data_IF_734547288667
#
_entry.id   IF_734547288667
#
_cell.length_a   1.000
_cell.length_b   1.000
_cell.length_c   1.000
_cell.angle_alpha   90.00
_cell.angle_beta   90.00
_cell.angle_gamma   90.00
#
_symmetry.space_group_name_H-M   'P 1'
#
loop_
_entity.id
_entity.type
_entity.pdbx_description
1 polymer ?
#
# COMPACT_ATOMS: atom_id res chain seq x y z
N UNK A 1 -2.98 -19.68 20.54
CA UNK A 1 -1.40 -19.28 20.24
C UNK A 1 -1.58 -17.86 19.92
N UNK A 2 -0.49 -17.20 20.83
CA UNK A 2 -0.21 -15.56 20.77
C UNK A 2 0.12 -15.42 19.19
N UNK A 3 -0.53 -14.23 18.13
CA UNK A 3 0.38 -14.03 17.37
C UNK A 3 1.72 -12.78 17.62
N UNK A 4 2.56 -13.08 17.29
CA UNK A 4 4.14 -12.46 17.34
C UNK A 4 4.16 -11.29 16.16
N UNK A 5 4.63 -10.11 16.30
CA UNK A 5 5.53 -9.39 15.48
C UNK A 5 6.60 -9.16 16.00
N UNK A 6 7.35 -9.62 15.00
CA UNK A 6 8.93 -9.52 15.25
C UNK A 6 9.52 -8.37 14.37
N UNK A 7 10.36 -7.57 15.28
CA UNK A 7 11.01 -6.66 14.79
C UNK A 7 12.31 -6.83 14.34
N UNK A 8 13.27 -6.88 13.05
CA UNK A 8 14.22 -7.00 12.06
C UNK A 8 15.12 -6.19 12.25
N UNK A 9 15.61 -5.82 13.30
CA UNK A 9 16.57 -4.22 13.07
C UNK A 9 18.15 -5.15 13.11
N UNK A 10 19.23 -5.34 12.05
CA UNK A 10 19.90 -5.91 11.83
C UNK A 10 21.08 -4.45 12.66
N UNK A 11 21.31 -4.51 13.76
CA UNK A 11 22.26 -3.64 14.72
C UNK A 11 23.88 -4.39 14.55
N UNK A 12 24.83 -3.71 14.18
CA UNK A 12 26.07 -4.19 13.45
C UNK A 12 26.41 -5.35 14.87
N UNK A 13 25.99 -5.69 15.54
CA UNK A 13 26.21 -6.75 16.60
C UNK A 13 25.53 -7.98 15.80
N UNK A 14 26.65 -9.28 15.52
CA UNK A 14 26.74 -10.52 15.37
C UNK A 14 25.27 -11.09 15.90
N UNK A 15 24.14 -11.55 14.98
CA UNK A 15 22.85 -12.06 15.00
C UNK A 15 22.62 -12.91 16.62
N UNK A 16 22.83 -12.59 17.75
CA UNK A 16 23.11 -12.78 18.88
C UNK A 16 22.17 -14.21 19.57
N UNK A 17 22.42 -15.48 18.74
CA UNK A 17 22.00 -16.78 18.98
C UNK A 17 20.10 -16.69 19.18
N UNK A 18 19.73 -15.62 18.61
CA UNK A 18 17.86 -15.41 18.75
C UNK A 18 17.57 -16.80 18.64
N UNK A 19 17.22 -17.35 20.14
CA UNK A 19 16.81 -18.89 19.82
C UNK A 19 15.81 -19.16 18.52
N UNK A 20 16.01 -19.51 17.58
CA UNK A 20 15.47 -20.65 16.73
C UNK A 20 13.88 -20.84 16.95
N UNK A 21 13.52 -21.14 18.16
CA UNK A 21 12.29 -21.75 19.32
C UNK A 21 11.06 -20.97 18.68
N UNK A 22 11.11 -19.90 18.39
CA UNK A 22 10.12 -18.75 18.11
C UNK A 22 9.43 -18.22 16.48
N UNK A 23 10.64 -18.99 15.36
CA UNK A 23 10.04 -17.98 14.64
C UNK A 23 9.23 -18.35 13.65
N UNK A 24 8.42 -19.79 14.29
CA UNK A 24 7.19 -20.27 13.50
C UNK A 24 6.12 -19.68 14.31
N UNK A 25 5.98 -18.79 15.18
CA UNK A 25 5.24 -18.00 15.59
C UNK A 25 5.00 -16.61 15.00
N UNK A 26 5.98 -16.62 14.39
CA UNK A 26 5.50 -14.84 13.81
C UNK A 26 4.81 -15.12 12.64
N UNK A 27 3.93 -14.40 12.82
CA UNK A 27 2.56 -13.96 11.53
C UNK A 27 3.13 -12.35 10.69
N UNK A 28 3.81 -11.48 11.56
CA UNK A 28 4.30 -10.43 11.33
C UNK A 28 5.18 -9.98 11.14
N UNK A 29 6.09 -9.74 10.30
CA UNK A 29 7.31 -9.35 10.05
C UNK A 29 7.83 -7.77 10.02
N UNK A 30 8.42 -7.19 10.73
CA UNK A 30 8.68 -5.30 10.41
C UNK A 30 10.28 -5.81 10.18
N UNK A 31 10.62 -5.29 8.93
CA UNK A 31 11.75 -4.86 8.65
C UNK A 31 12.33 -3.22 8.90
N UNK A 32 13.20 -3.26 9.76
CA UNK A 32 13.55 -1.76 9.67
C UNK A 32 14.69 -1.33 9.43
N UNK A 33 15.53 -2.30 8.85
CA UNK A 33 17.01 -1.87 8.48
C UNK A 33 17.60 -0.97 7.16
N UNK A 34 18.45 -0.08 7.36
CA UNK A 34 18.79 0.57 6.02
C UNK A 34 19.57 -0.16 5.13
N UNK A 35 20.21 -1.04 5.47
CA UNK A 35 21.17 -2.24 4.84
C UNK A 35 20.42 -3.67 4.98
N UNK A 36 20.42 -4.73 4.37
CA UNK A 36 20.44 -6.01 4.88
C UNK A 36 21.61 -7.22 4.14
N UNK A 37 22.45 -7.30 5.08
CA UNK A 37 23.54 -8.16 4.90
C UNK A 37 23.25 -9.66 4.61
N UNK A 38 24.18 -9.67 3.08
CA UNK A 38 23.37 -11.06 2.55
C UNK A 38 23.60 -12.64 3.56
N UNK A 39 24.39 -12.24 4.78
CA UNK A 39 24.75 -13.58 5.28
C UNK A 39 23.89 -14.08 6.95
N UNK A 40 22.89 -13.06 7.20
CA UNK A 40 21.83 -13.82 8.56
C UNK A 40 20.55 -13.57 7.27
N UNK A 41 20.16 -14.39 6.96
CA UNK A 41 18.60 -14.85 6.82
C UNK A 41 17.71 -15.58 7.73
N UNK A 42 17.39 -15.44 8.59
CA UNK A 42 16.99 -16.53 9.14
C UNK A 42 15.26 -16.55 8.68
N UNK A 43 14.46 -17.67 8.31
CA UNK A 43 13.53 -17.71 7.25
C UNK A 43 12.33 -18.12 8.49
N UNK A 44 11.23 -17.44 8.27
CA UNK A 44 10.13 -17.41 9.10
C UNK A 44 8.87 -17.71 8.06
N UNK A 45 8.15 -18.95 8.02
CA UNK A 45 7.21 -19.67 7.49
C UNK A 45 5.87 -19.59 7.50
N UNK A 46 5.36 -18.24 8.75
CA UNK A 46 3.85 -18.85 9.25
C UNK A 46 4.16 -16.67 9.12
N UNK A 47 4.51 -16.20 8.43
CA UNK A 47 4.70 -14.55 8.06
C UNK A 47 3.54 -14.62 6.91
N UNK A 48 2.42 -13.41 7.34
CA UNK A 48 0.83 -13.66 6.65
C UNK A 48 1.29 -11.67 6.86
N UNK A 49 1.85 -11.18 7.68
CA UNK A 49 1.89 -9.73 7.21
C UNK A 49 3.52 -8.83 7.54
N UNK A 50 3.53 -8.31 6.25
CA UNK A 50 5.03 -7.69 5.98
C UNK A 50 4.89 -6.14 6.24
N UNK A 51 5.70 -5.80 6.95
CA UNK A 51 6.02 -4.10 6.99
C UNK A 51 7.56 -3.69 6.82
N UNK A 52 7.61 -2.75 5.82
CA UNK A 52 9.49 -2.37 5.48
C UNK A 52 8.82 -1.30 5.93
N UNK A 53 10.31 -0.39 6.48
CA UNK A 53 10.64 1.07 6.63
C UNK A 53 12.34 1.26 6.21
N UNK A 54 12.44 2.69 6.14
CA UNK A 54 13.61 3.05 5.66
C UNK A 54 14.23 2.66 4.57
N UNK A 55 14.98 3.36 3.74
CA UNK A 55 15.62 3.09 2.20
C UNK A 55 16.08 1.19 2.38
N UNK A 56 15.16 0.36 1.78
CA UNK A 56 15.37 -1.15 2.28
C UNK A 56 16.56 -0.80 1.07
N UNK A 57 18.02 -0.91 1.35
CA UNK A 57 18.76 -1.62 0.22
C UNK A 57 19.62 -2.75 0.10
N UNK A 58 19.75 -2.89 -0.46
CA UNK A 58 20.11 -4.26 -0.99
C UNK A 58 21.94 -4.40 -1.58
N UNK A 59 22.64 -5.11 -1.28
CA UNK A 59 24.46 -5.25 -1.69
C UNK A 59 24.15 -6.06 -3.01
N UNK A 60 23.19 -5.50 -4.16
CA UNK A 60 23.06 -6.23 -5.53
C UNK A 60 22.39 -6.90 -5.93
N UNK A 61 21.77 -7.78 -4.53
CA UNK A 61 20.44 -8.78 -4.66
C UNK A 61 19.29 -8.07 -4.76
N UNK A 62 18.35 -8.47 -5.57
CA UNK A 62 16.86 -7.77 -6.00
C UNK A 62 16.46 -7.89 -4.35
N UNK A 63 15.31 -6.89 -3.69
CA UNK A 63 14.77 -7.09 -2.57
C UNK A 63 13.71 -8.24 -2.67
N UNK A 64 13.20 -8.94 -3.80
CA UNK A 64 12.52 -10.10 -3.89
C UNK A 64 13.11 -10.97 -3.68
N UNK A 65 14.57 -11.21 -3.74
CA UNK A 65 15.33 -12.43 -3.37
C UNK A 65 15.84 -12.46 -2.31
N UNK A 66 15.80 -11.29 -1.44
CA UNK A 66 16.27 -11.18 -0.01
C UNK A 66 14.75 -12.02 0.59
N UNK A 67 13.96 -11.32 0.60
CA UNK A 67 12.16 -11.71 1.29
C UNK A 67 12.01 -13.08 0.59
N UNK A 68 12.28 -13.44 -0.07
CA UNK A 68 12.10 -14.78 -0.45
C UNK A 68 12.80 -16.21 0.01
N UNK A 69 14.23 -15.75 0.32
CA UNK A 69 14.85 -16.44 1.84
C UNK A 69 14.71 -16.53 2.62
N UNK A 70 13.58 -15.25 3.01
CA UNK A 70 13.26 -14.98 4.99
C UNK A 70 11.60 -15.51 4.73
N UNK A 71 11.03 -15.12 3.84
CA UNK A 71 9.44 -15.95 3.98
C UNK A 71 8.64 -15.92 2.73
N UNK A 72 7.56 -16.53 2.94
CA UNK A 72 6.75 -17.37 1.90
C UNK A 72 6.16 -16.03 1.14
N UNK A 73 5.81 -15.49 0.56
CA UNK A 73 5.72 -14.34 -0.16
C UNK A 73 4.29 -14.31 -0.52
N UNK A 74 3.74 -16.03 -0.89
CA UNK A 74 2.43 -16.26 -1.59
C UNK A 74 1.57 -16.29 -0.50
N UNK A 75 2.06 -15.82 0.55
CA UNK A 75 1.01 -16.23 1.74
C UNK A 75 0.70 -15.13 2.81
N UNK A 76 1.37 -14.02 1.50
CA UNK A 76 1.31 -12.42 2.55
C UNK A 76 -0.30 -12.15 2.15
N UNK A 77 -0.89 -11.30 3.01
CA UNK A 77 -2.45 -10.82 2.65
C UNK A 77 -2.46 -9.56 3.62
N UNK A 78 -1.09 -8.88 4.19
CA UNK A 78 -1.07 -7.35 3.98
C UNK A 78 0.33 -6.83 3.94
N UNK A 79 0.52 -6.17 2.91
CA UNK A 79 2.27 -5.49 2.88
C UNK A 79 2.04 -4.30 3.13
N UNK A 80 3.13 -3.68 3.62
CA UNK A 80 3.01 -2.15 4.44
C UNK A 80 4.72 -1.57 4.04
N UNK A 81 4.71 -0.56 3.41
CA UNK A 81 5.93 -0.23 3.02
C UNK A 81 5.69 1.03 3.21
N UNK A 82 6.56 1.99 4.56
CA UNK A 82 6.51 2.95 5.46
C UNK A 82 8.24 3.31 4.90
N UNK A 83 8.31 4.14 3.36
CA UNK A 83 9.89 4.10 2.94
C UNK A 83 9.97 5.08 2.05
N UNK A 84 9.34 6.62 2.20
CA UNK A 84 9.38 7.61 1.06
C UNK A 84 10.35 7.52 -0.47
N UNK A 85 11.51 6.91 -0.09
CA UNK A 85 12.54 6.86 -1.28
C UNK A 85 12.67 5.06 -1.77
N UNK A 86 11.26 4.41 -1.53
CA UNK A 86 11.37 2.39 -2.01
C UNK A 86 10.72 3.08 -3.35
N UNK A 87 11.66 2.58 -4.72
CA UNK A 87 10.75 2.31 -5.70
C UNK A 87 9.71 1.75 -6.30
N UNK A 88 8.90 2.50 -7.13
CA UNK A 88 7.37 2.34 -6.88
C UNK A 88 7.55 0.89 -8.00
N UNK A 89 8.79 0.81 -9.39
CA UNK A 89 8.72 -0.39 -10.18
C UNK A 89 9.28 -1.57 -8.59
N UNK A 90 10.16 -1.16 -7.55
CA UNK A 90 10.43 -2.90 -6.92
C UNK A 90 8.80 -2.69 -6.00
N UNK A 91 7.52 -1.86 -5.54
CA UNK A 91 6.90 -2.60 -4.90
C UNK A 91 5.90 -3.61 -6.42
N UNK A 92 5.87 -2.84 -7.82
CA UNK A 92 5.25 -3.61 -8.62
C UNK A 92 5.68 -5.08 -8.96
N UNK A 93 6.77 -4.77 -8.60
CA UNK A 93 7.79 -6.22 -8.83
C UNK A 93 7.50 -6.80 -7.33
N UNK A 94 7.38 -6.51 -6.66
CA UNK A 94 6.87 -7.33 -5.43
C UNK A 94 5.57 -7.97 -5.45
N UNK A 95 5.00 -7.31 -5.94
CA UNK A 95 3.50 -7.75 -6.09
C UNK A 95 3.05 -8.72 -7.11
N UNK A 96 4.09 -8.57 -8.06
CA UNK A 96 3.63 -10.27 -9.08
C UNK A 96 4.15 -11.30 -8.25
N UNK A 97 4.84 -11.74 -7.01
CA UNK A 97 5.51 -12.49 -6.13
C UNK A 97 4.57 -12.73 -4.84
N UNK A 98 3.16 -11.70 -4.70
CA UNK A 98 2.16 -11.63 -3.37
C UNK A 98 0.72 -11.44 -3.81
N UNK A 99 0.57 -12.75 -4.60
CA UNK A 99 -0.81 -12.64 -5.04
C UNK A 99 -2.45 -12.65 -3.98
N UNK A 100 -1.53 -12.64 -2.88
CA UNK A 100 -2.61 -12.94 -1.68
C UNK A 100 -2.80 -11.91 -1.27
N UNK A 101 -1.87 -10.58 -1.43
CA UNK A 101 -2.48 -9.55 -0.58
C UNK A 101 -3.57 -8.79 -0.83
N UNK A 102 -4.11 -8.56 0.52
CA UNK A 102 -5.44 -8.08 0.03
C UNK A 102 -5.76 -6.61 0.50
N UNK A 103 -4.70 -6.28 1.68
CA UNK A 103 -4.49 -4.44 2.17
C UNK A 103 -2.88 -4.50 1.29
N UNK A 104 -2.85 -2.81 1.34
CA UNK A 104 -1.88 -2.38 0.74
C UNK A 104 -1.99 -0.96 1.55
N UNK A 105 -0.91 -1.06 2.12
CA UNK A 105 -0.22 0.22 3.15
C UNK A 105 1.27 0.93 2.48
N UNK A 106 1.41 2.45 1.47
CA UNK A 106 2.26 2.83 0.88
C UNK A 106 2.59 4.13 1.77
N UNK A 107 3.88 4.53 2.22
CA UNK A 107 4.18 5.91 2.23
C UNK A 107 5.39 6.60 1.40
N UNK A 108 4.71 6.68 0.14
CA UNK A 108 5.74 7.10 -1.31
C UNK A 108 5.29 8.01 -1.99
N UNK A 109 6.36 9.05 -2.45
CA UNK A 109 5.88 10.47 -3.43
C UNK A 109 6.04 8.82 -4.73
N UNK A 110 4.82 8.69 -5.56
CA UNK A 110 5.03 8.13 -6.23
C UNK A 110 4.83 7.82 -7.17
N UNK A 111 5.04 9.47 -7.81
CA UNK A 111 5.34 9.29 -9.31
C UNK A 111 6.52 10.13 -10.43
N UNK A 112 7.08 10.62 -9.34
CA UNK A 112 8.18 12.22 -9.85
C UNK A 112 9.37 10.87 -10.72
N UNK A 113 9.58 9.76 -10.70
CA UNK A 113 10.57 8.95 -11.38
C UNK A 113 9.73 7.39 -11.56
N UNK A 114 8.54 7.43 -11.76
CA UNK A 114 7.63 5.91 -12.39
C UNK A 114 7.71 5.54 -13.74
N UNK A 115 8.31 5.86 -14.54
CA UNK A 115 8.70 5.62 -15.79
C UNK A 115 8.22 4.45 -16.65
N UNK A 116 7.19 3.77 -17.12
CA UNK A 116 6.66 2.92 -17.65
C UNK A 116 7.49 2.28 -19.22
N UNK A 117 8.19 3.01 -19.74
CA UNK A 117 8.67 3.26 -21.10
C UNK A 117 9.13 2.08 -21.70
N UNK A 118 9.70 0.93 -20.48
CA UNK A 118 10.16 -0.43 -21.20
C UNK A 118 9.13 -1.26 -21.11
N UNK A 119 9.68 -2.00 -22.70
CA UNK A 119 8.73 -3.64 -22.30
C UNK A 119 8.28 -4.29 -21.08
N UNK A 120 8.95 -4.36 -20.78
CA UNK A 120 9.35 -5.72 -19.08
C UNK A 120 8.38 -4.49 -18.62
N UNK A 121 8.54 -3.74 -17.93
CA UNK A 121 7.81 -2.80 -17.06
C UNK A 121 6.61 -2.96 -17.32
N UNK A 122 5.67 -2.68 -18.49
CA UNK A 122 4.75 -3.22 -19.06
C UNK A 122 4.14 -3.96 -18.96
N UNK A 123 4.75 -5.49 -19.58
CA UNK A 123 4.61 -6.90 -18.93
C UNK A 123 4.28 -7.15 -17.38
N UNK A 124 5.07 -6.67 -16.93
CA UNK A 124 4.94 -6.76 -15.05
C UNK A 124 3.48 -5.68 -14.39
N UNK A 125 3.32 -4.40 -15.42
CA UNK A 125 2.43 -3.63 -15.20
C UNK A 125 0.84 -4.04 -14.99
N UNK A 126 0.88 -5.03 -16.15
CA UNK A 126 -0.45 -5.53 -16.93
C UNK A 126 -0.53 -7.12 -16.12
N UNK A 127 0.65 -8.31 -15.90
CA UNK A 127 0.44 -8.95 -14.86
C UNK A 127 -0.42 -8.60 -13.49
N UNK A 128 0.14 -7.46 -12.87
CA UNK A 128 -0.03 -7.34 -11.71
C UNK A 128 -1.49 -6.64 -11.64
N UNK A 129 -2.22 -5.96 -12.50
CA UNK A 129 -3.54 -5.45 -12.95
C UNK A 129 -4.49 -6.58 -13.17
N UNK A 130 -3.64 -7.59 -13.57
CA UNK A 130 -4.94 -8.73 -13.70
C UNK A 130 -5.16 -9.95 -12.37
N UNK A 131 -4.20 -9.89 -11.44
CA UNK A 131 -3.45 -11.06 -11.16
C UNK A 131 -3.74 -10.85 -9.00
N UNK A 132 -3.92 -9.48 -9.33
CA UNK A 132 -3.90 -8.53 -8.15
C UNK A 132 -5.11 -8.75 -7.28
N UNK A 133 -5.28 -8.57 -5.76
CA UNK A 133 -6.54 -8.52 -5.01
C UNK A 133 -6.63 -8.08 -4.05
N UNK A 134 -5.77 -6.64 -4.61
CA UNK A 134 -5.82 -5.86 -3.27
C UNK A 134 -7.52 -5.03 -3.42
N UNK A 135 -7.71 -4.86 -2.57
CA UNK A 135 -9.26 -4.51 -1.84
C UNK A 135 -9.42 -3.22 -0.75
N UNK A 136 -8.18 -3.17 -0.04
CA UNK A 136 -7.92 -2.21 0.76
C UNK A 136 -6.62 -1.80 0.56
N UNK A 137 -6.62 -0.34 0.33
CA UNK A 137 -5.32 0.22 -0.02
C UNK A 137 -5.44 1.57 0.88
N UNK A 138 -4.13 1.96 1.29
CA UNK A 138 -3.56 3.17 2.10
C UNK A 138 -2.44 4.39 1.50
N UNK A 139 -2.67 5.11 1.31
CA UNK A 139 -1.71 6.03 0.97
C UNK A 139 -1.17 7.38 1.95
N UNK A 140 -0.24 7.25 2.32
CA UNK A 140 0.14 7.85 3.57
C UNK A 140 0.69 8.94 3.48
N UNK A 141 1.06 9.55 2.13
CA UNK A 141 1.85 10.66 1.51
C UNK A 141 0.31 11.42 0.93
N UNK A 142 0.43 13.07 0.76
CA UNK A 142 -0.51 13.54 -0.08
C UNK A 142 -0.37 13.13 -1.51
N UNK A 143 -1.61 12.55 -1.97
CA UNK A 143 -1.33 12.29 -3.60
C UNK A 143 -2.24 13.99 -4.39
N UNK A 144 -1.63 13.73 -5.40
CA UNK A 144 -2.62 14.87 -6.47
C UNK A 144 -3.19 13.76 -7.45
N UNK A 145 -3.60 14.26 -8.05
CA UNK A 145 -4.95 13.40 -9.20
C UNK A 145 -4.31 12.69 -10.09
N UNK A 146 -3.36 12.65 -10.48
CA UNK A 146 -2.84 12.07 -11.30
C UNK A 146 -2.21 10.82 -10.33
N UNK A 147 -1.44 10.69 -9.47
CA UNK A 147 -1.72 9.52 -8.60
C UNK A 147 -2.14 8.63 -8.58
N UNK A 148 -3.58 9.24 -7.90
CA UNK A 148 -4.43 8.56 -7.48
C UNK A 148 -5.39 7.98 -8.82
N UNK A 149 -5.35 8.60 -10.06
CA UNK A 149 -5.88 8.26 -11.09
C UNK A 149 -5.04 6.82 -11.50
N UNK A 150 -3.68 7.21 -11.72
CA UNK A 150 -2.60 5.93 -12.11
C UNK A 150 -2.72 4.54 -11.15
N UNK A 151 -3.07 4.95 -9.46
CA UNK A 151 -3.21 3.98 -8.24
C UNK A 151 -4.31 3.25 -8.69
N UNK A 152 -5.10 3.91 -8.98
CA UNK A 152 -6.87 3.42 -8.77
C UNK A 152 -6.62 2.56 -10.11
N UNK A 153 -5.91 2.89 -11.40
CA UNK A 153 -5.95 1.83 -12.24
C UNK A 153 -5.39 1.01 -12.38
N UNK A 154 -4.39 0.80 -11.41
CA UNK A 154 -3.60 -0.34 -11.00
C UNK A 154 -4.28 -1.69 -10.29
N UNK A 155 -5.02 -1.09 -9.63
CA UNK A 155 -6.00 -1.91 -8.59
C UNK A 155 -7.41 -1.94 -8.77
N UNK A 156 -7.58 -2.79 -9.54
CA UNK A 156 -9.16 -2.71 -10.17
C UNK A 156 -10.33 -3.53 -9.55
N UNK A 157 -10.06 -3.91 -8.48
CA UNK A 157 -10.02 -5.15 -7.24
C UNK A 157 -10.72 -3.73 -5.97
N UNK A 158 -10.07 -2.62 -5.75
CA UNK A 158 -10.00 -1.50 -4.65
C UNK A 158 -11.73 -1.39 -4.58
N UNK A 159 -12.02 -1.35 -3.16
CA UNK A 159 -12.98 -1.10 -2.31
C UNK A 159 -12.94 -0.43 -1.42
N UNK A 160 -11.81 -0.36 -1.11
CA UNK A 160 -11.89 0.99 0.32
C UNK A 160 -10.13 1.64 -0.63
N UNK A 161 -10.28 3.33 0.03
CA UNK A 161 -9.42 3.56 -0.29
C UNK A 161 -8.90 4.28 0.88
N UNK A 162 -7.65 5.01 1.10
CA UNK A 162 -7.20 5.94 2.47
C UNK A 162 -6.47 6.94 1.57
N UNK A 163 -6.59 7.88 2.01
CA UNK A 163 -5.37 8.61 0.95
C UNK A 163 -5.50 10.25 1.56
N UNK A 164 -4.10 10.72 1.91
CA UNK A 164 -4.21 11.96 1.83
C UNK A 164 -4.13 12.30 0.99
N UNK A 165 -4.72 13.91 -0.05
CA UNK A 165 -4.82 14.15 -0.85
C UNK A 165 -4.74 15.73 -0.83
N UNK A 166 -3.63 15.97 -2.45
CA UNK A 166 -3.59 17.46 -2.39
C UNK A 166 -4.46 18.52 -2.09
N UNK A 167 -4.79 19.59 -1.14
CA UNK A 167 -5.74 20.39 -0.64
C UNK A 167 -6.44 21.34 -1.94
N UNK A 168 -5.37 21.86 -3.23
CA UNK A 168 -6.54 22.25 -4.17
C UNK A 168 -7.00 21.25 -4.90
N UNK A 169 -6.59 19.84 -4.90
CA UNK A 169 -7.33 18.44 -5.78
C UNK A 169 -8.33 17.76 -5.64
N UNK A 170 -8.53 17.69 -3.82
CA UNK A 170 -9.50 17.07 -3.69
C UNK A 170 -10.65 17.13 -4.03
N UNK A 171 -11.50 18.18 -4.36
CA UNK A 171 -12.19 18.27 -5.59
C UNK A 171 -12.74 17.56 -6.04
N UNK A 172 -11.50 17.48 -7.32
CA UNK A 172 -11.18 16.49 -8.71
C UNK A 172 -11.16 15.23 -8.67
N UNK A 173 -10.26 15.15 -7.15
CA UNK A 173 -10.18 13.41 -7.05
C UNK A 173 -11.28 12.69 -6.35
N UNK A 174 -11.96 13.81 -5.63
CA UNK A 174 -13.46 13.04 -5.55
C UNK A 174 -14.42 12.66 -6.57
N UNK A 175 -14.20 13.76 -7.50
CA UNK A 175 -15.11 13.67 -8.32
C UNK A 175 -14.66 12.48 -9.55
N UNK A 176 -13.41 12.49 -10.06
CA UNK A 176 -12.95 11.42 -10.43
C UNK A 176 -13.20 9.77 -9.67
N UNK A 177 -13.09 9.60 -8.35
CA UNK A 177 -13.48 8.72 -8.16
C UNK A 177 -14.77 7.92 -7.96
N UNK A 178 -15.71 9.05 -7.47
CA UNK A 178 -16.88 9.06 -7.49
C UNK A 178 -18.03 8.63 -8.66
N UNK A 179 -17.56 9.07 -9.73
CA UNK A 179 -17.67 8.98 -11.22
C UNK A 179 -17.46 7.91 -11.48
N UNK A 180 -16.47 7.10 -11.19
CA UNK A 180 -16.46 5.39 -11.12
C UNK A 180 -16.86 4.63 -10.82
N UNK A 181 -17.30 4.49 -9.49
CA UNK A 181 -18.09 4.34 -8.88
C UNK A 181 -19.67 4.50 -9.60
N UNK A 182 -20.11 5.29 -9.69
CA UNK A 182 -21.54 5.63 -10.37
C UNK A 182 -21.76 4.77 -11.79
N UNK A 183 -20.29 5.06 -12.25
CA UNK A 183 -20.82 3.88 -13.94
C UNK A 183 -20.40 2.91 -13.70
N UNK A 184 -20.09 2.26 -12.52
CA UNK A 184 -20.07 1.07 -12.03
C UNK A 184 -19.39 0.04 -12.65
N UNK A 185 -17.53 1.06 -12.96
CA UNK A 185 -16.28 0.61 -13.81
C UNK A 185 -15.21 0.19 -12.67
N UNK A 186 -15.52 0.69 -10.98
CA UNK A 186 -15.07 0.60 -10.19
C UNK A 186 -15.53 -0.14 -8.33
N UNK A 187 -15.33 -1.48 -8.09
CA UNK A 187 -15.82 -1.71 -6.90
C UNK A 187 -15.33 -0.87 -5.34
N UNK A 188 -15.25 0.15 -5.83
CA UNK A 188 -15.31 1.07 -4.79
C UNK A 188 -15.91 1.75 -4.09
N UNK A 189 -16.38 1.50 -2.90
CA UNK A 189 -17.26 1.72 -1.44
C UNK A 189 -17.25 2.31 -0.23
N UNK A 190 -15.78 2.69 -0.26
CA UNK A 190 -15.25 3.37 0.39
C UNK A 190 -14.13 4.30 0.70
N UNK A 191 -14.37 5.34 1.04
CA UNK A 191 -13.36 6.19 0.40
C UNK A 191 -13.04 7.04 2.04
N UNK A 192 -11.53 7.30 2.37
CA UNK A 192 -11.01 8.11 3.15
C UNK A 192 -10.45 9.63 2.88
N UNK A 193 -10.54 10.51 3.41
CA UNK A 193 -9.56 11.34 3.18
C UNK A 193 -8.88 11.94 4.51
N UNK A 194 -7.67 11.61 4.66
CA UNK A 194 -6.92 11.91 5.64
C UNK A 194 -6.35 13.18 6.14
N UNK A 195 -6.92 13.34 7.51
CA UNK A 195 -5.44 14.52 7.85
C UNK A 195 -6.00 16.17 7.07
N UNK A 196 -7.08 16.36 7.03
CA UNK A 196 -8.33 17.41 5.97
C UNK A 196 -8.77 18.38 7.10
N UNK A 197 -9.21 19.43 6.96
CA UNK A 197 -9.46 20.48 7.40
C UNK A 197 -11.06 19.92 7.67
N UNK A 198 -11.80 20.29 8.39
CA UNK A 198 -13.61 19.87 9.31
C UNK A 198 -14.71 21.02 7.90
N UNK A 199 -13.38 22.08 7.16
CA UNK A 199 -14.74 22.49 6.46
C UNK A 199 -14.66 22.17 5.02
N UNK A 200 -13.56 21.36 4.58
CA UNK A 200 -13.61 20.63 3.22
C UNK A 200 -14.75 19.24 3.72
N UNK A 201 -15.63 18.86 4.70
CA UNK A 201 -16.45 18.26 4.72
C UNK A 201 -17.77 18.50 4.34
N UNK A 202 -17.77 19.88 4.46
CA UNK A 202 -18.67 20.48 3.89
C UNK A 202 -18.74 20.36 2.25
N UNK A 203 -17.87 21.47 2.08
CA UNK A 203 -17.54 21.51 0.63
C UNK A 203 -17.67 20.02 -0.37
N UNK A 204 -17.07 18.86 0.35
CA UNK A 204 -17.45 17.73 0.06
C UNK A 204 -19.02 16.96 -0.26
N UNK A 205 -19.85 17.60 0.92
CA UNK A 205 -21.05 17.32 1.07
C UNK A 205 -21.96 18.25 -0.20
N UNK A 206 -21.36 19.41 -0.73
CA UNK A 206 -22.09 20.25 -1.82
C UNK A 206 -21.40 20.04 -3.14
N UNK A 207 -20.36 19.17 -2.98
CA UNK A 207 -19.64 18.31 -4.35
C UNK A 207 -20.80 17.58 -4.93
N UNK A 208 -20.98 16.75 -3.74
CA UNK A 208 -21.62 15.61 -4.44
C UNK A 208 -23.17 15.49 -4.53
N UNK A 209 -23.73 16.97 -3.99
CA UNK A 209 -25.35 16.82 -4.30
C UNK A 209 -25.30 17.97 -5.30
N UNK A 210 -24.52 18.95 -5.41
CA UNK A 210 -24.34 19.29 -6.74
C UNK A 210 -24.16 18.83 -7.81
N UNK A 211 -23.89 18.22 -7.96
CA UNK A 211 -23.40 17.25 -8.72
C UNK A 211 -23.54 15.67 -8.81
N UNK A 212 -24.93 15.21 -8.08
CA UNK A 212 -25.44 14.03 -8.40
C UNK A 212 -24.60 13.21 -8.30
N UNK A 213 -23.17 13.09 -7.65
CA UNK A 213 -21.95 11.79 -7.63
C UNK A 213 -22.57 10.37 -7.12
N UNK A 214 -23.36 10.21 -5.98
CA UNK A 214 -24.43 9.57 -4.80
C UNK A 214 -25.40 10.02 -4.73
N UNK A 215 -26.51 8.79 -4.75
CA UNK A 215 -27.53 9.14 -4.46
C UNK A 215 -27.95 8.44 -2.60
N UNK A 216 -27.37 7.19 -2.66
CA UNK A 216 -27.15 6.77 -1.16
C UNK A 216 -25.99 6.59 -0.76
N UNK A 217 -25.52 7.75 0.49
CA UNK A 217 -24.21 7.94 1.55
C UNK A 217 -24.09 8.42 2.28
N UNK A 218 -23.59 7.88 3.14
CA UNK A 218 -23.04 8.14 4.50
C UNK A 218 -21.71 9.01 4.40
N UNK A 219 -21.76 10.04 5.06
CA UNK A 219 -20.50 10.77 4.95
C UNK A 219 -19.86 11.28 7.35
N UNK A 220 -18.96 10.88 7.33
CA UNK A 220 -19.06 11.75 9.10
C UNK A 220 -17.47 11.85 8.56
N UNK A 221 -17.39 13.00 9.75
CA UNK A 221 -15.67 13.65 10.24
C UNK A 221 -15.26 12.91 11.70
N UNK A 222 -14.00 12.46 11.64
CA UNK A 222 -13.79 11.29 12.98
C UNK A 222 -12.74 11.87 12.94
N UNK A 223 -11.51 12.04 13.82
CA UNK A 223 -10.20 12.06 13.91
C UNK A 223 -9.53 13.30 12.98
N UNK A 224 -9.96 14.30 12.19
CA UNK A 224 -9.58 14.70 10.79
C UNK A 224 -9.44 14.19 9.80
N UNK A 225 -10.51 13.16 9.60
CA UNK A 225 -10.17 12.20 8.27
C UNK A 225 -12.04 12.59 8.25
N UNK A 226 -12.16 12.32 7.17
CA UNK A 226 -13.30 12.68 6.22
C UNK A 226 -13.83 11.30 5.56
N UNK A 227 -15.01 10.52 5.95
CA UNK A 227 -15.03 8.99 5.78
C UNK A 227 -16.09 8.85 5.47
N UNK A 228 -16.50 8.44 3.93
CA UNK A 228 -17.63 8.38 2.72
C UNK A 228 -17.41 6.95 2.43
N UNK A 229 -18.99 6.25 2.41
CA UNK A 229 -19.34 5.03 2.38
C UNK A 229 -20.70 5.27 1.29
N UNK A 230 -20.52 3.97 0.00
CA UNK A 230 -21.75 4.52 -0.17
C UNK A 230 -22.54 2.41 -1.21
#
# INVERSE_FOLDING_TARGET
RKDYTYYWEPVDSICSNIQKENFDSVKHLYIASKEIYDNCVNYFPNVNELSIKNEFKTSGDSIIAILHRMIPLRQLTKLVIESHLFPMEDIINLLRFTPNVHTLSLNLYILDDFNINSNKQKEICQYVLKKNKIQNLILNLSCSLSEIQFIVSLFPRLKCLKAQMERKEIGQIIRFLLSKAHNKTRNLCYLCVLEIPKVCLKETKVLIKSENLLNDYSIKYINRDIHLWW
#
